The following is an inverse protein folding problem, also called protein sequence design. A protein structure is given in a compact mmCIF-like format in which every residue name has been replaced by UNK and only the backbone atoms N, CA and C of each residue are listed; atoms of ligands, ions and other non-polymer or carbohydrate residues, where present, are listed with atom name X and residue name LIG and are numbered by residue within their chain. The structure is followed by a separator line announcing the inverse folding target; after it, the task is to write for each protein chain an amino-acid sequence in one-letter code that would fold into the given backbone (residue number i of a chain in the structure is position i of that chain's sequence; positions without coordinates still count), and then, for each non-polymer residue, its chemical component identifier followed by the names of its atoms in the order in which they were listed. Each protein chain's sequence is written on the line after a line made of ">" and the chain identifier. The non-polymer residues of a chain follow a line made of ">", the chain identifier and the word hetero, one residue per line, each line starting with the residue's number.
data_IF_095822323171
#
_entry.id   IF_095822323171
#
_cell.length_a   1.000
_cell.length_b   1.000
_cell.length_c   1.000
_cell.angle_alpha   90.00
_cell.angle_beta   90.00
_cell.angle_gamma   90.00
#
_symmetry.space_group_name_H-M   'P 1'
#
loop_
_entity.id
_entity.type
_entity.pdbx_description
1 polymer ?
#
# COMPACT_ATOMS: atom_id res chain seq x y z
N UNK A 1 3.46 23.69 -1.93
CA UNK A 1 3.19 22.37 -2.87
C UNK A 1 3.24 21.37 -1.73
N UNK A 2 2.27 20.99 -1.51
CA UNK A 2 1.79 19.89 -0.41
C UNK A 2 2.00 18.55 -1.55
N UNK A 3 3.48 17.75 -1.78
CA UNK A 3 3.41 16.93 -2.38
C UNK A 3 2.84 15.43 -1.32
N UNK A 4 1.06 15.06 -2.49
CA UNK A 4 0.72 13.69 -1.69
C UNK A 4 1.74 13.00 -1.51
N UNK A 5 2.07 12.71 -0.60
CA UNK A 5 3.04 11.54 -0.39
C UNK A 5 1.70 10.42 -0.10
N UNK A 6 1.41 10.00 -0.91
CA UNK A 6 0.07 8.60 -0.66
C UNK A 6 0.97 7.31 0.12
N UNK A 7 0.63 6.94 1.35
CA UNK A 7 2.03 5.89 1.59
C UNK A 7 0.90 4.73 1.09
N UNK A 8 1.19 3.17 0.76
CA UNK A 8 1.13 2.33 0.10
C UNK A 8 -0.03 1.72 0.93
N UNK A 9 -0.13 1.93 2.09
CA UNK A 9 -1.04 1.59 2.73
C UNK A 9 -2.76 2.36 2.23
N UNK A 10 -2.35 3.39 2.02
CA UNK A 10 -4.03 3.76 2.04
C UNK A 10 -4.44 3.43 0.53
N UNK A 11 -4.01 2.78 -0.11
CA UNK A 11 -4.49 2.08 -1.55
C UNK A 11 -4.68 0.60 -1.54
N UNK A 12 -4.23 -0.24 -0.02
CA UNK A 12 -4.50 -1.36 0.32
C UNK A 12 -5.49 -1.59 1.19
N UNK A 13 -6.23 -2.55 0.42
CA UNK A 13 -7.66 -3.89 0.97
C UNK A 13 -7.35 -4.13 2.46
N UNK A 14 -6.40 -3.95 3.16
CA UNK A 14 -6.40 -4.44 4.37
C UNK A 14 -6.28 -2.81 5.66
N UNK A 15 -6.09 -1.73 4.84
CA UNK A 15 -6.03 -0.35 5.75
C UNK A 15 -7.40 -0.10 5.97
N UNK A 16 -7.00 0.33 7.74
CA UNK A 16 -8.27 0.30 7.83
C UNK A 16 -8.49 2.04 8.67
N UNK A 17 -7.80 2.77 8.30
CA UNK A 17 -7.43 4.51 8.55
C UNK A 17 -6.31 4.26 10.08
N UNK A 18 -6.65 5.92 10.18
CA UNK A 18 -5.27 5.72 11.21
C UNK A 18 -4.09 4.98 11.97
N UNK A 19 -3.88 4.95 10.52
CA UNK A 19 -2.35 4.10 10.77
C UNK A 19 -2.47 2.44 10.94
N UNK A 20 -3.37 2.02 11.04
CA UNK A 20 -3.92 0.96 11.01
C UNK A 20 -4.30 0.02 9.85
N UNK A 21 -3.75 -2.07 9.92
CA UNK A 21 -4.23 -2.35 8.72
C UNK A 21 -4.27 -3.58 10.09
N UNK A 22 -5.43 -4.58 9.06
CA UNK A 22 -5.53 -6.16 9.69
C UNK A 22 -3.78 -6.71 9.64
N UNK A 23 -2.64 -6.38 9.35
CA UNK A 23 -1.20 -6.77 9.67
C UNK A 23 -0.94 -6.12 10.74
N UNK A 24 -1.16 -4.90 11.55
CA UNK A 24 -0.58 -4.02 12.43
C UNK A 24 -1.92 -3.42 13.12
N UNK A 25 -2.18 -4.57 13.74
CA UNK A 25 -3.73 -3.85 14.16
C UNK A 25 -3.57 -2.55 15.47
N UNK A 26 -2.34 -2.76 15.87
CA UNK A 26 -1.79 -1.89 17.21
C UNK A 26 -0.93 -0.89 16.22
N UNK A 27 -1.02 -0.37 15.34
CA UNK A 27 -0.13 0.41 14.48
C UNK A 27 0.99 0.40 13.32
N UNK A 28 0.62 0.66 12.20
CA UNK A 28 1.52 0.24 10.68
C UNK A 28 3.38 0.61 11.07
N UNK A 29 4.12 -0.29 11.26
CA UNK A 29 5.53 0.69 11.85
C UNK A 29 5.65 2.22 11.14
N UNK A 30 6.88 3.26 11.24
CA UNK A 30 7.10 4.22 10.46
C UNK A 30 8.00 3.53 9.52
N UNK A 31 8.54 2.88 8.95
CA UNK A 31 9.43 2.54 8.38
C UNK A 31 8.28 1.90 6.78
N UNK A 32 7.17 1.22 7.42
CA UNK A 32 6.23 0.80 5.72
C UNK A 32 5.24 2.12 6.14
N UNK A 33 4.95 2.96 6.65
CA UNK A 33 3.65 3.52 6.44
C UNK A 33 4.82 5.18 5.77
N UNK A 34 5.79 5.10 5.68
CA UNK A 34 6.78 6.23 5.09
C UNK A 34 7.23 5.89 3.53
N UNK A 35 6.97 4.57 3.46
CA UNK A 35 7.71 4.16 2.41
C UNK A 35 8.75 3.59 2.80
N UNK A 36 9.78 3.46 3.43
CA UNK A 36 10.97 3.00 3.48
C UNK A 36 11.07 1.50 3.42
N UNK A 37 9.92 1.14 4.06
CA UNK A 37 9.84 -0.69 3.95
C UNK A 37 8.81 -1.06 2.67
N UNK A 38 8.88 -1.91 1.53
CA UNK A 38 8.21 -2.27 0.67
C UNK A 38 7.01 -3.65 1.36
N UNK A 39 5.69 -3.26 1.76
CA UNK A 39 5.22 -4.67 2.10
C UNK A 39 4.81 -5.43 1.58
N UNK A 40 5.30 -5.61 -0.19
CA UNK A 40 4.86 -6.13 -0.65
C UNK A 40 5.81 -7.48 -0.70
N UNK A 41 7.18 -7.14 0.54
CA UNK A 41 7.72 -7.85 1.07
C UNK A 41 7.52 -8.83 2.48
N UNK A 42 7.99 -9.93 3.11
CA UNK A 42 7.35 -9.93 4.11
C UNK A 42 8.31 -9.03 5.27
N UNK A 43 7.87 -8.40 6.36
CA UNK A 43 8.28 -7.61 7.74
C UNK A 43 8.01 -8.40 8.68
N UNK A 44 8.40 -7.82 9.70
CA UNK A 44 8.82 -8.27 11.11
C UNK A 44 6.91 -8.22 11.47
N UNK A 45 6.57 -9.03 12.55
CA UNK A 45 5.13 -9.33 13.13
C UNK A 45 4.05 -8.94 11.98
N UNK A 46 3.94 -8.90 10.96
CA UNK A 46 3.20 -8.62 10.05
C UNK A 46 1.87 -9.93 10.01
N UNK A 47 1.80 -10.38 10.81
CA UNK A 47 0.78 -11.45 10.70
C UNK A 47 1.02 -12.60 9.15
N UNK A 48 1.73 -12.53 8.24
CA UNK A 48 1.95 -13.02 7.08
C UNK A 48 1.02 -12.21 6.13
N UNK A 49 0.64 -11.26 6.09
CA UNK A 49 -0.54 -10.47 5.42
C UNK A 49 0.81 -9.35 4.66
N UNK A 50 0.46 -9.38 3.14
CA UNK A 50 0.97 -8.88 1.65
C UNK A 50 0.57 -7.96 1.44
N UNK A 51 0.46 -7.20 0.95
CA UNK A 51 0.23 -5.61 0.07
C UNK A 51 -0.57 -6.15 -0.46
N UNK A 52 -1.99 -5.50 -1.11
CA UNK A 52 -2.99 -6.26 -1.61
C UNK A 52 -3.94 -4.94 -1.94
N UNK A 53 -3.36 -4.53 -3.91
CA UNK A 53 -4.38 -3.41 -3.82
C UNK A 53 -5.73 -3.26 -3.87
N UNK A 54 -6.34 -2.66 -3.11
CA UNK A 54 -8.00 -2.79 -3.14
C UNK A 54 -9.00 -2.51 -4.77
N UNK A 55 -10.07 -2.92 -4.98
CA UNK A 55 -10.20 -3.40 -6.13
C UNK A 55 -10.16 -2.30 -6.95
N UNK A 56 -10.87 -1.08 -6.08
CA UNK A 56 -11.11 0.27 -6.59
C UNK A 56 -10.17 1.29 -7.63
N UNK A 57 -8.78 0.51 -7.55
CA UNK A 57 -7.90 1.06 -7.49
C UNK A 57 -6.99 0.21 -8.53
N UNK A 58 -7.40 -1.41 -8.88
CA UNK A 58 -7.23 -1.98 -9.99
C UNK A 58 -7.27 -1.83 -10.95
N UNK A 59 -8.82 -1.32 -11.47
CA UNK A 59 -8.74 -0.68 -12.81
C UNK A 59 -8.51 -0.11 -13.42
N UNK A 60 -7.38 1.31 -12.57
CA UNK A 60 -6.44 2.09 -12.73
C UNK A 60 -5.42 1.95 -13.54
N UNK A 61 -4.73 0.89 -12.44
CA UNK A 61 -3.79 0.81 -13.06
C UNK A 61 -3.04 -0.04 -14.69
N UNK A 62 -4.00 -1.08 -14.83
CA UNK A 62 -4.39 -1.50 -16.32
C UNK A 62 -4.44 -0.51 -17.02
N UNK A 63 -4.76 0.89 -17.16
CA UNK A 63 -5.26 1.54 -17.60
C UNK A 63 -3.93 2.38 -17.91
N UNK A 64 -3.02 2.69 -16.41
CA UNK A 64 -2.09 3.65 -16.51
C UNK A 64 -1.02 2.52 -17.19
N UNK A 65 -0.47 1.47 -17.03
CA UNK A 65 0.14 0.53 -17.14
C UNK A 65 0.04 0.52 -19.05
N UNK A 66 -1.07 0.35 -19.51
CA UNK A 66 -1.45 0.35 -21.07
C UNK A 66 -0.93 1.48 -21.54
N UNK A 67 -0.97 2.69 -21.06
CA UNK A 67 -0.56 4.17 -21.63
C UNK A 67 1.00 4.61 -21.48
N UNK A 68 1.49 3.25 -21.25
CA UNK A 68 3.24 3.22 -21.11
C UNK A 68 3.70 2.36 -22.25
N UNK A 69 2.99 1.69 -22.63
CA UNK A 69 3.26 -0.14 -23.31
C UNK A 69 3.05 0.61 -24.63
N UNK A 70 3.14 1.83 -25.30
CA UNK A 70 3.08 2.07 -26.49
C UNK A 70 4.67 2.70 -26.61
N UNK A 71 5.35 1.92 -27.18
CA UNK A 71 7.01 2.22 -28.13
C UNK A 71 6.52 1.98 -29.30
#
# INVERSE_FOLDING_TARGET
>A
MTTIMSSMCISCTHYKGDQKCDAFPDGIPEEIFWKYADHRHPFKDDNDIRFQIASEYAEFEDVINRQYDKE
#
